data_IF_666680184394
#
_entry.id   IF_666680184394
#
_cell.length_a   1.000
_cell.length_b   1.000
_cell.length_c   1.000
_cell.angle_alpha   90.00
_cell.angle_beta   90.00
_cell.angle_gamma   90.00
#
_symmetry.space_group_name_H-M   'P 1'
#
loop_
_entity.id
_entity.type
_entity.pdbx_description
1 polymer ?
#
# COMPACT_ATOMS: atom_id res chain seq x y z
N UNK A 1 14.28 -11.76 26.49
CA UNK A 1 13.67 -11.04 26.01
C UNK A 1 12.90 -11.18 24.52
N UNK A 2 11.68 -11.23 24.09
CA UNK A 2 10.74 -11.66 22.78
C UNK A 2 11.69 -10.84 21.69
N UNK A 3 12.71 -11.31 21.12
CA UNK A 3 12.81 -10.86 19.71
C UNK A 3 11.53 -10.79 18.55
N UNK A 4 11.22 -9.61 18.36
CA UNK A 4 10.37 -9.60 17.22
C UNK A 4 10.62 -10.01 16.09
N UNK A 5 9.91 -11.13 15.37
CA UNK A 5 10.31 -11.68 13.94
C UNK A 5 10.60 -11.03 13.07
N UNK A 6 9.95 -9.56 13.30
CA UNK A 6 10.02 -8.45 11.99
C UNK A 6 11.26 -7.79 12.19
N UNK A 7 12.17 -7.57 13.30
CA UNK A 7 13.43 -7.22 13.73
C UNK A 7 14.38 -7.81 13.02
N UNK A 8 14.09 -9.24 12.98
CA UNK A 8 15.94 -9.43 12.37
C UNK A 8 16.20 -9.45 10.85
N UNK A 9 17.48 -9.46 11.05
CA UNK A 9 17.82 -8.49 10.13
C UNK A 9 17.92 -9.50 9.06
N UNK A 10 17.91 -10.43 8.32
CA UNK A 10 17.61 -11.32 7.47
C UNK A 10 16.03 -11.05 6.97
N UNK A 11 15.22 -10.77 7.63
CA UNK A 11 13.54 -10.97 7.23
C UNK A 11 13.69 -8.89 6.95
N UNK A 12 14.52 -8.07 7.81
CA UNK A 12 14.48 -6.84 7.48
C UNK A 12 14.84 -6.49 5.79
N UNK A 13 16.05 -7.08 5.67
CA UNK A 13 17.11 -7.49 3.88
C UNK A 13 15.67 -7.77 2.91
N UNK A 14 15.00 -8.73 3.23
CA UNK A 14 14.49 -9.43 2.34
C UNK A 14 13.09 -8.25 1.86
N UNK A 15 11.92 -8.08 2.85
CA UNK A 15 11.26 -7.11 2.97
C UNK A 15 11.94 -5.40 2.50
N UNK A 16 12.87 -5.28 2.96
CA UNK A 16 13.43 -3.87 2.18
C UNK A 16 13.65 -3.79 0.01
N UNK A 17 13.74 -5.52 -0.04
CA UNK A 17 14.17 -5.43 -1.20
C UNK A 17 12.43 -5.45 -2.10
N UNK A 18 11.87 -6.98 -1.25
CA UNK A 18 10.56 -6.85 -1.79
C UNK A 18 9.72 -5.31 -1.95
N UNK A 19 9.58 -4.40 -1.06
CA UNK A 19 8.72 -2.90 -0.92
C UNK A 19 9.62 -2.22 -1.99
N UNK A 20 10.99 -2.36 -2.40
CA UNK A 20 11.30 -1.54 -3.13
C UNK A 20 11.30 -2.20 -4.11
N UNK A 21 10.91 -3.50 -5.17
CA UNK A 21 11.00 -3.97 -6.19
C UNK A 21 9.37 -3.45 -6.48
N UNK A 22 8.16 -3.66 -5.78
CA UNK A 22 6.97 -3.16 -6.01
C UNK A 22 7.10 -1.47 -5.78
N UNK A 23 7.48 -0.70 -5.28
CA UNK A 23 7.69 0.34 -5.15
C UNK A 23 8.12 0.90 -6.64
N UNK A 24 9.26 0.39 -7.27
CA UNK A 24 9.27 0.77 -8.72
C UNK A 24 8.29 0.49 -9.74
N UNK A 25 7.50 -1.05 -9.56
CA UNK A 25 6.56 -1.51 -10.20
C UNK A 25 5.73 -0.18 -10.55
N UNK A 26 4.97 0.46 -9.32
CA UNK A 26 3.97 1.28 -9.28
C UNK A 26 4.29 3.04 -9.84
N UNK A 27 5.39 2.97 -9.99
CA UNK A 27 5.92 4.18 -9.73
C UNK A 27 6.24 4.68 -11.57
N UNK A 28 6.34 2.60 -11.94
CA UNK A 28 6.58 2.73 -13.59
C UNK A 28 5.09 2.98 -14.03
N UNK A 29 4.47 2.33 -13.46
CA UNK A 29 3.02 2.46 -13.93
C UNK A 29 2.02 3.53 -13.90
N UNK A 30 2.55 4.51 -12.46
CA UNK A 30 2.06 5.42 -12.35
C UNK A 30 3.02 6.79 -13.52
N UNK A 31 4.02 6.65 -13.78
CA UNK A 31 4.41 7.31 -14.83
C UNK A 31 4.23 7.43 -16.24
N UNK A 32 3.86 5.71 -16.68
CA UNK A 32 3.21 5.43 -18.16
C UNK A 32 1.85 6.02 -18.00
N UNK A 33 0.84 6.19 -16.95
CA UNK A 33 -0.31 6.89 -16.86
C UNK A 33 -0.30 8.52 -17.07
N UNK A 34 0.53 9.11 -16.22
CA UNK A 34 0.77 10.57 -16.68
C UNK A 34 1.23 11.07 -18.12
N UNK A 35 2.25 9.97 -18.51
CA UNK A 35 2.94 9.69 -19.81
C UNK A 35 1.52 9.82 -21.14
N UNK A 36 0.96 8.72 -20.72
CA UNK A 36 -0.50 8.66 -21.62
C UNK A 36 -1.91 9.69 -21.14
N UNK A 37 -1.80 10.44 -20.25
CA UNK A 37 -2.36 11.29 -20.04
C UNK A 37 -1.66 13.00 -20.67
N UNK A 38 -1.01 13.20 -21.81
CA UNK A 38 -0.65 13.80 -22.38
C UNK A 38 -1.38 13.67 -23.50
N UNK A 39 -2.53 13.28 -23.47
CA UNK A 39 -3.43 13.22 -24.79
C UNK A 39 -5.03 14.18 -23.59
N UNK A 40 -5.33 15.25 -23.78
CA UNK A 40 -5.57 16.29 -22.92
C UNK A 40 -7.31 16.03 -22.39
N UNK A 41 -7.67 16.26 -21.15
CA UNK A 41 -9.29 16.13 -20.98
C UNK A 41 -10.08 16.57 -21.63
N UNK A 42 -9.87 16.95 -23.14
CA UNK A 42 -10.65 16.93 -24.21
C UNK A 42 -11.21 15.37 -24.94
N UNK A 43 -10.79 14.69 -24.64
CA UNK A 43 -10.75 12.95 -25.31
C UNK A 43 -10.84 12.22 -24.60
N UNK A 44 -11.35 12.02 -23.33
CA UNK A 44 -11.36 10.46 -22.59
C UNK A 44 -12.31 10.70 -22.30
N UNK A 45 -13.76 9.96 -22.82
CA UNK A 45 -14.91 9.06 -22.17
C UNK A 45 -14.46 7.45 -21.94
N UNK A 46 -14.64 7.81 -20.70
CA UNK A 46 -15.14 6.16 -20.14
C UNK A 46 -16.13 5.80 -19.59
N UNK A 47 -17.04 4.71 -19.70
CA UNK A 47 -18.06 4.28 -18.53
C UNK A 47 -17.46 3.15 -17.46
N UNK A 48 -18.71 3.67 -16.39
CA UNK A 48 -18.34 2.27 -14.77
C UNK A 48 -16.94 2.75 -14.51
N UNK A 49 -17.23 3.78 -13.69
CA UNK A 49 -16.24 4.71 -12.22
C UNK A 49 -16.28 3.19 -11.41
N UNK A 50 -15.67 2.48 -10.80
CA UNK A 50 -15.61 2.27 -9.46
C UNK A 50 -15.33 3.45 -8.41
N UNK A 51 -15.70 3.58 -7.36
CA UNK A 51 -15.77 4.87 -6.40
C UNK A 51 -16.38 5.65 -7.68
N UNK A 52 -17.41 6.48 -7.12
CA UNK A 52 -17.71 7.64 -8.04
C UNK A 52 -16.38 8.92 -7.99
N UNK A 53 -15.51 9.05 -8.89
CA UNK A 53 -14.75 10.13 -9.05
C UNK A 53 -13.56 9.92 -8.55
N UNK A 54 -12.68 8.59 -8.54
CA UNK A 54 -11.33 8.16 -7.83
C UNK A 54 -10.60 7.98 -9.07
N UNK A 55 -9.65 8.78 -9.77
CA UNK A 55 -9.04 8.66 -11.01
C UNK A 55 -8.08 7.27 -10.84
N UNK A 56 -7.46 6.90 -11.97
CA UNK A 56 -6.43 5.71 -11.85
C UNK A 56 -5.57 6.12 -11.37
N UNK A 57 -5.00 7.59 -11.32
CA UNK A 57 -3.67 8.19 -10.88
C UNK A 57 -3.95 7.97 -9.21
N UNK A 58 -5.21 9.05 -9.21
CA UNK A 58 -5.28 8.81 -7.50
C UNK A 58 -5.49 7.43 -6.63
N UNK A 59 -5.66 6.41 -7.40
CA UNK A 59 -5.38 5.24 -6.94
C UNK A 59 -3.99 4.43 -6.84
N UNK A 60 -3.32 4.97 -7.81
CA UNK A 60 -1.51 4.34 -7.67
C UNK A 60 -0.70 5.35 -6.79
N UNK A 61 -1.30 6.55 -6.98
CA UNK A 61 -0.12 7.71 -5.40
C UNK A 61 -0.57 7.18 -4.35
N UNK A 62 -2.18 7.14 -4.09
CA UNK A 62 -2.40 6.27 -2.73
C UNK A 62 -1.72 5.22 -1.97
N UNK A 63 -1.54 4.04 -3.26
CA UNK A 63 -1.00 2.86 -3.29
C UNK A 63 0.74 2.99 -3.04
N UNK A 64 1.23 3.70 -3.94
CA UNK A 64 2.87 4.37 -4.09
C UNK A 64 2.74 4.70 -2.79
N UNK A 65 1.90 5.89 -1.95
CA UNK A 65 2.56 6.38 -0.90
C UNK A 65 2.43 4.99 0.30
N UNK A 66 1.40 4.43 0.63
CA UNK A 66 1.44 3.16 0.92
C UNK A 66 2.35 2.10 1.40
N UNK A 67 3.17 2.37 0.08
CA UNK A 67 4.55 1.55 -0.03
C UNK A 67 5.54 2.28 0.73
N UNK A 68 5.62 3.37 0.22
CA UNK A 68 6.67 4.79 0.90
C UNK A 68 6.51 4.70 2.58
N UNK A 69 5.23 4.62 3.10
CA UNK A 69 5.30 4.40 4.83
C UNK A 69 5.66 3.44 5.11
N UNK A 70 5.72 2.07 4.56
CA UNK A 70 6.33 0.67 4.99
C UNK A 70 7.43 1.46 4.82
N UNK A 71 8.12 1.22 3.95
CA UNK A 71 9.60 1.80 3.80
C UNK A 71 10.34 2.56 4.70
N UNK A 72 9.47 3.60 4.98
CA UNK A 72 10.13 4.50 6.54
C UNK A 72 9.71 3.65 7.69
N UNK A 73 8.64 2.19 8.10
CA UNK A 73 8.53 1.99 9.06
C UNK A 73 9.37 0.97 9.10
N UNK A 74 10.10 0.55 8.20
CA UNK A 74 11.22 -0.99 8.53
C UNK A 74 12.27 -0.89 8.87
N UNK A 75 12.41 -1.83 9.56
CA UNK A 75 13.36 -1.16 10.74
C UNK A 75 13.23 -0.80 12.10
N UNK A 76 12.06 -0.05 12.36
CA UNK A 76 11.36 0.41 13.24
C UNK A 76 10.58 -0.63 13.81
N UNK A 77 9.91 -0.19 15.48
CA UNK A 77 9.16 -1.14 15.95
C UNK A 77 7.63 -1.33 15.69
N UNK A 78 7.33 0.29 14.62
CA UNK A 78 5.99 0.27 14.33
C UNK A 78 5.83 -1.22 12.68
N UNK A 79 7.05 -1.39 12.03
CA UNK A 79 6.70 -2.14 11.07
C UNK A 79 6.10 -3.97 11.31
N UNK A 80 5.55 -4.53 10.64
CA UNK A 80 4.50 -5.51 11.23
C UNK A 80 3.48 -5.15 12.41
N UNK A 81 3.24 -3.74 12.73
CA UNK A 81 1.91 -3.84 13.38
C UNK A 81 1.08 -3.12 12.58
N UNK A 82 -0.16 -3.50 12.80
CA UNK A 82 -1.34 -2.57 12.54
C UNK A 82 -1.12 -1.31 12.59
N UNK A 83 -1.46 0.00 12.16
CA UNK A 83 -1.27 1.19 12.57
C UNK A 83 -2.08 1.25 13.43
N UNK A 84 -3.66 0.82 12.94
CA UNK A 84 -5.37 1.85 13.58
C UNK A 84 -5.15 0.67 15.36
N UNK A 85 -4.88 -0.39 15.41
CA UNK A 85 -4.83 -1.26 16.72
C UNK A 85 -4.00 -1.90 16.97
N UNK A 86 -1.94 -1.53 16.52
CA UNK A 86 -1.04 -2.36 17.26
C UNK A 86 -0.90 -3.32 17.04
N UNK A 87 -1.96 -4.28 16.97
CA UNK A 87 -1.84 -5.85 16.75
C UNK A 87 -0.65 -6.10 15.49
N UNK A 88 0.28 -7.02 15.85
CA UNK A 88 1.21 -7.95 15.19
C UNK A 88 0.41 -8.55 13.83
N UNK A 89 1.12 -7.72 12.71
CA UNK A 89 0.30 -8.67 11.54
C UNK A 89 1.49 -10.19 11.49
N UNK A 90 0.72 -11.24 10.85
CA UNK A 90 0.88 -12.34 10.89
C UNK A 90 2.39 -12.24 9.69
N UNK A 91 3.34 -12.68 10.08
CA UNK A 91 4.54 -12.84 9.28
C UNK A 91 4.66 -13.47 7.62
N UNK A 92 3.82 -14.67 7.90
CA UNK A 92 3.21 -14.77 6.19
C UNK A 92 2.40 -14.28 5.40
N UNK A 93 1.77 -12.87 5.87
CA UNK A 93 0.69 -11.65 5.27
C UNK A 93 2.09 -10.71 5.40
N UNK A 94 3.25 -10.31 6.17
CA UNK A 94 4.10 -9.44 5.78
C UNK A 94 5.22 -10.15 4.77
N UNK A 95 5.34 -11.64 4.79
CA UNK A 95 5.95 -12.35 3.50
C UNK A 95 5.43 -11.99 1.57
N UNK A 96 4.16 -11.60 1.85
CA UNK A 96 3.37 -11.63 0.80
C UNK A 96 3.32 -10.35 0.52
N UNK A 97 2.85 -9.42 1.23
CA UNK A 97 2.35 -7.97 0.91
C UNK A 97 3.43 -7.29 2.30
N UNK A 98 4.53 -6.54 2.14
CA UNK A 98 5.73 -6.27 3.42
C UNK A 98 5.12 -4.77 3.69
N UNK A 99 3.98 -4.31 2.47
CA UNK A 99 3.40 -2.87 2.53
C UNK A 99 2.27 -2.92 3.72
N UNK A 100 1.71 -3.77 4.31
CA UNK A 100 0.54 -3.93 4.71
C UNK A 100 0.41 -2.80 6.08
N UNK A 101 -0.50 -1.85 6.27
CA UNK A 101 -1.06 -1.07 7.23
C UNK A 101 -1.54 -1.57 8.30
N UNK A 102 -2.71 -2.13 8.09
CA UNK A 102 -3.85 -2.78 8.85
C UNK A 102 -4.09 -4.38 8.95
N UNK A 103 -4.35 -4.51 9.92
CA UNK A 103 -5.06 -6.11 10.39
C UNK A 103 -6.43 -6.37 9.48
N UNK A 104 -6.87 -6.84 8.83
CA UNK A 104 -8.39 -7.43 7.93
C UNK A 104 -9.60 -6.83 8.88
N UNK A 105 -9.55 -6.72 10.36
CA UNK A 105 -10.37 -6.30 11.17
C UNK A 105 -10.76 -4.93 11.26
N UNK A 106 -9.29 -4.19 11.18
CA UNK A 106 -9.64 -2.69 10.97
C UNK A 106 -9.45 -2.16 9.71
N UNK A 107 -9.12 -2.81 8.95
CA UNK A 107 -9.58 -2.54 7.24
C UNK A 107 -10.47 -2.50 6.76
N UNK A 108 -11.20 -3.73 7.46
CA UNK A 108 -12.97 -3.78 6.60
C UNK A 108 -13.82 -2.66 7.86
N UNK A 109 -13.53 -2.23 9.09
CA UNK A 109 -13.65 -1.29 9.61
C UNK A 109 -14.12 0.10 8.68
N UNK A 110 -12.66 0.56 8.34
CA UNK A 110 -12.34 1.71 7.43
C UNK A 110 -13.27 1.36 6.13
N UNK A 111 -13.57 0.42 5.60
CA UNK A 111 -14.93 0.30 4.38
C UNK A 111 -15.95 -0.11 4.62
N UNK A 112 -15.79 -0.33 5.48
CA UNK A 112 -17.47 -0.16 5.74
C UNK A 112 -18.55 1.33 6.46
N UNK A 113 -17.56 2.17 6.48
CA UNK A 113 -18.59 3.75 6.13
C UNK A 113 -18.87 4.25 5.22
N UNK A 114 -18.51 3.58 3.99
CA UNK A 114 -18.64 4.26 2.00
C UNK A 114 -19.96 3.82 1.98
N UNK A 115 -21.40 3.03 2.78
CA UNK A 115 -22.35 3.10 2.15
C UNK A 115 -23.12 3.17 3.25
N UNK A 116 -23.97 4.72 2.67
CA UNK A 116 -25.15 5.07 3.71
C UNK A 116 -26.21 4.27 2.50
N UNK A 117 -27.03 3.44 3.64
CA UNK A 117 -28.22 3.10 2.65
C UNK A 117 -28.80 4.29 2.46
#
# INVERSE_FOLDING_TARGET
MTTLPFLEPANIARWRQAIALKGMEVNGQLTQLLAKQNATLATIKLPNEEKPGEKPVERLRRFLNQIIAAQRRLGSDQFGKCQSCGLVLPVAALNETPWLQDCGPCFAKTNSTALPF
#
